data_IF_661686747925
#
_entry.id   IF_661686747925
#
_cell.length_a   1.000
_cell.length_b   1.000
_cell.length_c   1.000
_cell.angle_alpha   90.00
_cell.angle_beta   90.00
_cell.angle_gamma   90.00
#
_symmetry.space_group_name_H-M   'P 1'
#
loop_
_entity.id
_entity.type
_entity.pdbx_description
1 polymer ?
#
# COMPACT_ATOMS: atom_id res chain seq x y z
N UNK A 1 1.97 -13.64 -5.59
CA UNK A 1 1.52 -12.55 -7.28
C UNK A 1 -0.02 -13.21 -7.77
N UNK A 2 -0.63 -12.11 -8.00
CA UNK A 2 -2.19 -11.51 -8.53
C UNK A 2 -1.51 -13.41 -10.27
N UNK A 3 -2.39 -14.20 -10.13
CA UNK A 3 -2.96 -14.86 -12.00
C UNK A 3 -2.67 -13.66 -13.12
N UNK A 4 -2.82 -14.11 -13.79
CA UNK A 4 -2.61 -12.90 -15.36
C UNK A 4 -3.75 -12.73 -15.43
N UNK A 5 -4.83 -13.81 -15.80
CA UNK A 5 -6.21 -13.74 -15.88
C UNK A 5 -7.20 -13.19 -15.26
N UNK A 6 -6.61 -12.52 -13.88
CA UNK A 6 -6.82 -11.74 -12.64
C UNK A 6 -6.34 -10.15 -13.15
N UNK A 7 -5.57 -10.03 -13.82
CA UNK A 7 -4.83 -9.07 -14.25
C UNK A 7 -5.67 -7.94 -15.26
N UNK A 8 -6.12 -9.02 -16.00
CA UNK A 8 -7.01 -8.77 -17.27
C UNK A 8 -8.26 -8.46 -16.86
N UNK A 9 -8.88 -9.10 -15.91
CA UNK A 9 -10.19 -8.34 -15.25
C UNK A 9 -9.65 -6.52 -14.56
N UNK A 10 -8.66 -6.79 -13.63
CA UNK A 10 -8.46 -5.36 -13.09
C UNK A 10 -8.41 -4.49 -14.02
N UNK A 11 -7.95 -4.10 -15.62
CA UNK A 11 -7.88 -3.22 -16.29
C UNK A 11 -9.08 -2.93 -16.84
N UNK A 12 -10.35 -4.01 -16.88
CA UNK A 12 -11.76 -3.58 -17.37
C UNK A 12 -12.42 -2.58 -16.76
N UNK A 13 -13.30 -1.92 -16.90
CA UNK A 13 -14.29 -0.77 -15.83
C UNK A 13 -14.90 -2.13 -14.62
N UNK A 14 -15.19 -1.47 -13.63
CA UNK A 14 -16.12 -2.57 -12.64
C UNK A 14 -17.06 -3.04 -13.47
N UNK A 15 -18.15 -2.16 -14.04
CA UNK A 15 -19.11 -2.29 -14.90
C UNK A 15 -18.87 -3.67 -16.13
N UNK A 16 -17.87 -4.05 -16.60
CA UNK A 16 -17.39 -5.10 -17.49
C UNK A 16 -17.16 -6.08 -16.43
N UNK A 17 -17.17 -6.41 -14.85
CA UNK A 17 -16.70 -7.37 -14.43
C UNK A 17 -17.83 -8.25 -13.52
N UNK A 18 -18.75 -8.14 -14.37
CA UNK A 18 -20.53 -8.78 -13.67
C UNK A 18 -19.61 -10.40 -13.34
N UNK A 19 -20.18 -10.89 -12.32
CA UNK A 19 -19.97 -11.93 -12.49
C UNK A 19 -18.02 -13.31 -11.52
N UNK A 20 -17.58 -12.05 -11.76
CA UNK A 20 -16.21 -12.60 -11.81
C UNK A 20 -15.68 -11.99 -10.01
N UNK A 21 -16.56 -11.51 -9.47
CA UNK A 21 -16.55 -11.01 -8.33
C UNK A 21 -15.51 -12.65 -7.34
N UNK A 22 -15.89 -13.35 -7.08
CA UNK A 22 -15.82 -14.32 -6.77
C UNK A 22 -14.00 -14.81 -6.90
N UNK A 23 -13.49 -14.86 -8.19
CA UNK A 23 -12.47 -15.22 -8.49
C UNK A 23 -11.07 -13.34 -8.63
N UNK A 24 -12.17 -12.12 -8.57
CA UNK A 24 -10.73 -11.59 -8.17
C UNK A 24 -10.98 -11.56 -6.40
N UNK A 25 -11.85 -11.95 -5.76
CA UNK A 25 -12.08 -11.70 -4.03
C UNK A 25 -10.96 -12.99 -3.69
N UNK A 26 -11.07 -13.81 -4.44
CA UNK A 26 -10.15 -15.43 -3.83
C UNK A 26 -8.78 -15.10 -4.49
N UNK A 27 -8.06 -14.15 -5.33
CA UNK A 27 -7.19 -13.95 -6.05
C UNK A 27 -6.55 -12.68 -4.95
N UNK A 28 -7.30 -11.76 -4.32
CA UNK A 28 -6.52 -11.36 -3.55
C UNK A 28 -6.19 -10.93 -2.44
N UNK A 29 -6.76 -12.49 -1.73
CA UNK A 29 -6.04 -13.21 -0.59
C UNK A 29 -4.32 -13.35 -0.37
N UNK A 30 -4.04 -13.12 -1.30
CA UNK A 30 -2.11 -12.84 -1.14
C UNK A 30 -2.38 -12.25 -0.69
N UNK A 31 -2.77 -10.75 -0.63
CA UNK A 31 -2.81 -9.70 0.38
C UNK A 31 -2.78 -9.94 1.87
N UNK A 32 -2.48 -10.30 2.91
CA UNK A 32 -2.84 -10.71 4.05
C UNK A 32 -3.54 -9.36 4.83
N UNK A 33 -3.29 -8.47 4.48
CA UNK A 33 -4.55 -7.46 5.29
C UNK A 33 -6.07 -7.93 4.79
N UNK A 34 -6.33 -8.05 3.27
CA UNK A 34 -7.39 -8.40 3.20
C UNK A 34 -7.86 -9.69 3.72
N UNK A 35 -7.23 -10.60 4.60
CA UNK A 35 -7.77 -11.68 5.57
C UNK A 35 -8.51 -11.19 6.35
N UNK A 36 -8.21 -10.09 7.16
CA UNK A 36 -8.78 -9.55 8.27
C UNK A 36 -10.04 -8.93 7.72
N UNK A 37 -10.80 -8.92 6.83
CA UNK A 37 -12.14 -7.89 6.62
C UNK A 37 -12.77 -9.34 6.52
N UNK A 38 -14.23 -9.91 6.89
CA UNK A 38 -14.98 -10.14 6.64
C UNK A 38 -15.59 -10.66 4.93
N UNK A 39 -16.24 -11.75 4.80
CA UNK A 39 -16.34 -12.12 2.93
C UNK A 39 -17.11 -11.11 2.43
N UNK A 40 -17.90 -10.33 2.88
CA UNK A 40 -18.81 -9.37 1.75
C UNK A 40 -17.60 -8.48 2.00
N UNK A 41 -17.03 -7.98 2.99
CA UNK A 41 -16.21 -6.72 2.54
C UNK A 41 -14.83 -7.18 1.71
N UNK A 42 -14.62 -8.14 1.87
CA UNK A 42 -13.15 -8.88 1.04
C UNK A 42 -13.61 -8.61 0.01
N UNK A 43 -15.13 -9.23 -0.79
CA UNK A 43 -15.69 -9.23 -1.92
C UNK A 43 -15.88 -7.97 -2.69
N UNK A 44 -16.28 -6.74 -1.83
CA UNK A 44 -16.88 -5.68 -1.89
C UNK A 44 -15.02 -5.14 -2.37
N UNK A 45 -14.26 -4.76 -1.51
CA UNK A 45 -13.43 -4.20 -1.54
C UNK A 45 -12.39 -4.52 -2.70
N UNK A 46 -12.28 -5.78 -3.04
CA UNK A 46 -11.68 -6.60 -4.47
C UNK A 46 -11.88 -6.41 -5.19
N UNK A 47 -13.76 -6.10 -5.58
CA UNK A 47 -14.46 -5.80 -7.28
C UNK A 47 -13.79 -4.30 -7.53
N UNK A 48 -13.56 -3.80 -6.22
CA UNK A 48 -13.13 -1.86 -6.75
C UNK A 48 -11.87 -1.96 -6.92
N UNK A 49 -11.11 -2.70 -6.71
CA UNK A 49 -9.71 -2.82 -7.51
C UNK A 49 -9.46 -2.37 -8.94
N UNK A 50 -8.50 -1.51 -9.01
CA UNK A 50 -8.01 -0.71 -10.47
C UNK A 50 -6.74 -1.24 -10.61
N UNK A 51 -6.25 -2.00 -12.16
CA UNK A 51 -4.86 -2.39 -12.60
C UNK A 51 -4.42 -0.72 -12.78
N UNK A 52 -3.38 0.05 -12.20
CA UNK A 52 -2.50 1.57 -12.31
C UNK A 52 -1.18 0.99 -12.68
N UNK A 53 -0.73 1.40 -13.82
CA UNK A 53 0.40 1.21 -14.60
C UNK A 53 1.18 2.53 -14.15
N UNK A 54 2.61 3.01 -13.37
CA UNK A 54 2.91 3.64 -13.26
C UNK A 54 4.52 3.79 -14.01
N UNK A 55 5.02 4.86 -14.89
CA UNK A 55 6.52 4.52 -15.06
C UNK A 55 7.47 4.62 -14.67
N UNK A 56 8.76 4.28 -14.79
CA UNK A 56 9.74 4.33 -13.62
C UNK A 56 10.16 6.07 -14.00
N UNK A 57 10.65 6.37 -12.51
CA UNK A 57 10.73 7.90 -11.97
C UNK A 57 9.30 8.79 -12.01
N UNK A 58 7.91 7.74 -12.36
CA UNK A 58 6.72 8.66 -11.94
C UNK A 58 6.58 8.71 -10.20
N UNK A 59 6.13 9.84 -10.42
CA UNK A 59 5.43 10.11 -8.86
C UNK A 59 3.99 9.84 -8.60
N UNK A 60 3.58 9.13 -7.49
CA UNK A 60 2.32 8.71 -7.59
C UNK A 60 1.27 9.89 -6.78
N UNK A 61 2.15 10.15 -5.83
CA UNK A 61 1.51 10.83 -4.72
C UNK A 61 2.34 12.16 -4.10
N UNK A 62 1.86 13.15 -3.43
CA UNK A 62 2.84 13.92 -3.03
C UNK A 62 2.15 14.16 -1.19
N UNK A 63 3.16 14.20 -0.70
CA UNK A 63 2.77 14.92 1.21
C UNK A 63 2.18 15.97 0.73
N UNK A 64 0.87 15.77 1.67
CA UNK A 64 -0.35 16.73 1.94
C UNK A 64 -1.19 16.90 0.84
N UNK A 65 -1.33 15.76 0.16
CA UNK A 65 -2.37 15.67 -0.89
C UNK A 65 -3.80 14.99 -0.31
N UNK A 66 -4.72 15.34 -0.68
CA UNK A 66 -6.02 14.97 0.23
C UNK A 66 -6.22 12.84 -0.53
N UNK A 67 -6.05 12.50 0.72
CA UNK A 67 -5.72 10.97 0.36
C UNK A 67 -7.24 10.55 -0.24
N UNK A 68 -6.87 9.32 -1.21
CA UNK A 68 -8.32 9.00 -2.21
C UNK A 68 -8.23 7.95 -2.42
N UNK A 69 -6.98 7.20 -2.34
CA UNK A 69 -6.98 5.82 -2.90
C UNK A 69 -5.76 4.99 -1.98
N UNK A 70 -5.92 3.55 -2.05
CA UNK A 70 -5.21 2.37 -1.36
C UNK A 70 -4.93 2.04 -2.86
N UNK A 71 -2.50 1.83 -2.55
CA UNK A 71 -2.44 1.23 -3.68
C UNK A 71 -1.73 -0.12 -3.08
N UNK A 72 -2.25 -1.00 -4.17
CA UNK A 72 -1.74 -2.64 -4.29
C UNK A 72 -0.28 -2.43 -4.55
N UNK A 73 1.09 -2.91 -4.49
CA UNK A 73 2.23 -2.69 -5.25
C UNK A 73 2.24 -4.53 -5.99
N UNK A 74 2.01 -4.36 -7.01
CA UNK A 74 1.45 -6.04 -8.06
C UNK A 74 2.97 -6.47 -8.26
N UNK A 75 4.02 -5.59 -8.67
CA UNK A 75 4.97 -5.74 -9.30
C UNK A 75 6.63 -4.07 -8.98
N UNK A 76 7.11 -4.47 -9.70
CA UNK A 76 8.29 -3.04 -9.41
C UNK A 76 8.61 -2.61 -8.24
N UNK A 77 9.05 -1.43 -7.91
CA UNK A 77 9.39 -0.65 -7.09
C UNK A 77 9.11 0.48 -6.62
N UNK A 78 8.85 0.83 -5.01
CA UNK A 78 8.50 2.29 -4.79
C UNK A 78 9.47 2.64 -3.91
N UNK A 79 10.10 4.04 -3.58
CA UNK A 79 10.72 4.67 -2.69
C UNK A 79 9.85 5.71 -2.05
N UNK A 80 9.88 5.47 -0.57
CA UNK A 80 9.33 6.58 0.07
C UNK A 80 10.27 7.69 0.69
N UNK A 81 9.82 8.62 -0.07
CA UNK A 81 10.91 10.10 0.32
C UNK A 81 10.36 10.85 2.09
N UNK A 82 10.87 10.22 2.60
CA UNK A 82 10.23 10.96 4.31
C UNK A 82 10.84 12.83 3.97
N UNK A 83 10.14 13.36 5.02
CA UNK A 83 11.09 15.05 5.19
C UNK A 83 12.26 14.15 5.98
N UNK A 84 13.18 14.74 5.30
CA UNK A 84 15.43 14.68 6.38
C UNK A 84 15.02 14.22 7.78
N UNK A 85 13.89 15.14 8.56
CA UNK A 85 13.57 14.86 10.03
C UNK A 85 13.26 13.21 9.72
N UNK A 86 12.54 12.35 9.16
CA UNK A 86 12.29 11.36 9.77
C UNK A 86 12.89 10.20 9.53
N UNK A 87 14.36 10.30 8.81
CA UNK A 87 15.51 9.74 8.62
C UNK A 87 16.50 9.32 9.54
N UNK A 88 16.80 10.61 10.38
CA UNK A 88 17.51 10.93 11.58
C UNK A 88 16.77 10.34 12.43
N UNK A 89 15.49 10.31 12.40
CA UNK A 89 14.38 9.46 13.78
C UNK A 89 14.70 8.18 13.90
N UNK A 90 14.56 7.14 12.36
CA UNK A 90 14.86 5.97 12.34
C UNK A 90 16.58 5.78 12.75
N UNK A 91 17.07 6.15 11.57
CA UNK A 91 18.32 5.99 12.33
C UNK A 91 18.97 6.24 13.94
N UNK A 92 18.41 7.31 14.63
CA UNK A 92 18.43 7.29 15.83
C UNK A 92 17.81 5.96 16.22
N UNK A 93 16.65 5.73 16.19
CA UNK A 93 15.81 4.84 16.80
C UNK A 93 16.55 3.23 16.65
N UNK A 94 17.16 3.16 15.24
CA UNK A 94 18.02 1.93 15.34
C UNK A 94 19.40 2.06 15.81
N UNK A 95 19.76 2.93 16.33
CA UNK A 95 21.27 2.87 16.71
C UNK A 95 20.60 2.56 18.70
N UNK A 96 19.47 3.44 19.29
CA UNK A 96 18.78 3.51 20.18
C UNK A 96 18.52 1.72 20.83
N UNK A 97 18.04 1.24 19.82
CA UNK A 97 16.98 -0.64 19.80
C UNK A 97 18.74 -1.25 20.32
N UNK A 98 19.70 -0.67 20.21
CA UNK A 98 20.86 -1.57 20.94
C UNK A 98 21.89 -0.79 21.93
N UNK A 99 20.90 -0.09 22.32
CA UNK A 99 21.29 0.19 24.03
C UNK A 99 20.26 0.71 25.13
N UNK A 100 19.02 0.43 24.47
CA UNK A 100 18.01 0.44 25.73
C UNK A 100 16.88 -0.45 26.05
N UNK A 101 17.53 -1.86 26.86
CA UNK A 101 16.41 -2.59 27.72
C UNK A 101 16.20 -1.54 28.67
N UNK A 102 15.41 -1.46 29.42
CA UNK A 102 14.74 -0.17 30.46
C UNK A 102 14.65 0.85 30.14
N UNK A 103 13.36 0.92 30.90
CA UNK A 103 12.42 2.22 30.75
C UNK A 103 11.91 2.42 29.56
N UNK A 104 10.51 2.54 29.66
CA UNK A 104 8.91 3.06 29.78
C UNK A 104 9.11 4.39 29.23
N UNK A 105 7.82 4.43 28.17
CA UNK A 105 6.73 5.31 27.84
C UNK A 105 7.44 6.66 27.80
N UNK A 106 7.13 7.67 26.74
CA UNK A 106 5.74 8.32 26.22
C UNK A 106 6.13 8.57 24.94
N UNK A 107 4.96 8.53 24.22
CA UNK A 107 5.08 9.37 22.53
C UNK A 107 3.59 9.93 22.30
N UNK A 108 3.94 11.22 22.49
CA UNK A 108 2.59 12.14 21.57
C UNK A 108 3.16 12.10 20.05
N UNK A 109 2.34 11.80 19.01
CA UNK A 109 2.83 11.83 18.05
C UNK A 109 2.05 12.93 16.90
N UNK A 110 3.04 14.04 16.66
CA UNK A 110 1.72 15.21 15.84
C UNK A 110 2.95 15.15 14.50
N UNK A 111 3.08 15.23 13.09
CA UNK A 111 3.39 15.73 12.06
C UNK A 111 3.79 14.76 10.77
N UNK A 112 3.31 15.09 10.22
CA UNK A 112 2.32 14.29 8.69
C UNK A 112 3.66 14.12 7.96
N UNK A 113 4.20 13.74 7.17
CA UNK A 113 3.87 13.01 5.71
C UNK A 113 5.76 12.34 4.87
N UNK A 114 5.39 12.25 3.69
CA UNK A 114 6.19 11.54 3.12
C UNK A 114 5.68 11.23 1.42
N UNK A 115 6.50 11.38 0.26
CA UNK A 115 6.24 11.22 -1.08
C UNK A 115 6.67 10.02 -1.57
N UNK A 116 5.59 9.34 -2.20
CA UNK A 116 6.03 7.80 -2.96
C UNK A 116 6.45 7.81 -4.72
N UNK A 117 7.54 7.95 -4.86
CA UNK A 117 8.74 7.62 -5.91
C UNK A 117 8.81 6.28 -6.68
N UNK A 118 8.49 5.98 -8.27
CA UNK A 118 9.01 4.33 -8.69
C UNK A 118 10.63 4.43 -8.76
N UNK A 119 10.88 3.59 -8.23
CA UNK A 119 12.13 3.09 -8.90
C UNK A 119 12.25 2.23 -10.39
N UNK A 120 13.20 2.71 -10.75
CA UNK A 120 14.11 1.88 -12.50
C UNK A 120 14.78 -0.01 -11.77
#
# INVERSE_FOLDING_TARGET
MLPLRVLDLLEKPVEERVGEEKRISSACRVFPFINDFDQAAQSELCVHLRLENFAAAATIYHRGDKANALFLVLSGRVTLFGSESQKRNYEARASSRRRSSRFGADVRNVGEGGVIGVDG
#
